data_IF_668363357255
#
_entry.id   IF_668363357255
#
_cell.length_a   1.000
_cell.length_b   1.000
_cell.length_c   1.000
_cell.angle_alpha   90.00
_cell.angle_beta   90.00
_cell.angle_gamma   90.00
#
_symmetry.space_group_name_H-M   'P 1'
#
loop_
_entity.id
_entity.type
_entity.pdbx_description
1 polymer ?
#
# COMPACT_ATOMS: atom_id res chain seq x y z
N UNK A 1 -27.97 10.04 45.36
CA UNK A 1 -27.64 9.12 44.44
C UNK A 1 -27.36 10.18 43.22
N UNK A 2 -26.41 9.38 42.34
CA UNK A 2 -25.68 10.40 41.36
C UNK A 2 -26.32 9.94 39.89
N UNK A 3 -26.43 10.81 39.14
CA UNK A 3 -26.61 10.31 37.92
C UNK A 3 -25.68 10.34 36.68
N UNK A 4 -25.03 9.62 36.21
CA UNK A 4 -24.10 9.49 35.66
C UNK A 4 -23.89 10.34 33.87
N UNK A 5 -22.82 10.71 33.98
CA UNK A 5 -22.20 11.94 33.04
C UNK A 5 -22.40 10.68 31.66
N UNK A 6 -23.19 10.90 30.89
CA UNK A 6 -23.48 10.29 29.31
C UNK A 6 -22.68 11.38 28.59
N UNK A 7 -21.30 11.60 28.55
CA UNK A 7 -20.51 12.13 27.57
C UNK A 7 -20.49 11.68 25.93
N UNK A 8 -20.93 12.67 25.31
CA UNK A 8 -21.63 12.28 24.12
C UNK A 8 -20.15 12.88 23.53
N UNK A 9 -19.39 11.51 22.94
CA UNK A 9 -17.81 12.24 22.90
C UNK A 9 -18.60 12.77 21.03
N UNK A 10 -18.82 14.46 21.37
CA UNK A 10 -18.76 15.42 20.52
C UNK A 10 -17.63 15.21 19.52
N UNK A 11 -17.10 14.74 18.24
CA UNK A 11 -16.22 14.85 17.23
C UNK A 11 -16.29 15.76 16.59
N UNK A 12 -15.64 17.08 17.47
CA UNK A 12 -15.48 18.38 16.38
C UNK A 12 -14.62 18.12 14.85
N UNK A 13 -15.67 18.73 14.23
CA UNK A 13 -14.96 18.21 12.70
C UNK A 13 -14.86 19.04 11.92
N UNK A 14 -13.06 19.24 11.58
CA UNK A 14 -12.23 20.87 11.98
C UNK A 14 -12.25 20.78 10.37
N UNK A 15 -12.68 21.70 9.85
CA UNK A 15 -12.51 22.14 8.68
C UNK A 15 -11.05 22.61 8.38
N UNK A 16 -10.42 21.21 7.47
CA UNK A 16 -8.97 21.58 6.95
C UNK A 16 -8.60 19.92 6.57
N UNK A 17 -9.68 19.16 7.37
CA UNK A 17 -9.05 17.41 6.68
C UNK A 17 -9.88 17.01 5.13
N UNK A 18 -8.76 17.02 4.64
CA UNK A 18 -8.30 17.16 2.88
C UNK A 18 -8.31 16.02 3.24
N UNK A 19 -9.42 15.08 2.08
CA UNK A 19 -9.75 13.61 1.61
C UNK A 19 -8.66 12.41 1.85
N UNK A 20 -8.94 11.57 2.31
CA UNK A 20 -8.10 11.11 2.89
C UNK A 20 -7.13 10.22 2.05
N UNK A 21 -5.99 10.96 2.11
CA UNK A 21 -4.93 10.28 0.70
C UNK A 21 -4.76 8.62 1.34
N UNK A 22 -4.77 8.02 -0.38
CA UNK A 22 -5.36 6.42 0.11
C UNK A 22 -4.34 6.04 0.97
N UNK A 23 -4.64 5.48 2.11
CA UNK A 23 -3.75 4.90 3.00
C UNK A 23 -2.62 4.14 2.69
N UNK A 24 -1.47 4.25 1.49
CA UNK A 24 -0.60 3.47 1.49
C UNK A 24 -0.39 2.10 2.14
N UNK A 25 -0.86 0.80 2.03
CA UNK A 25 -0.97 -0.10 2.84
C UNK A 25 0.87 -0.79 2.48
N UNK A 26 1.17 -1.08 3.31
CA UNK A 26 2.41 -2.17 3.09
C UNK A 26 1.85 -3.40 3.06
N UNK A 27 2.44 -4.35 2.19
CA UNK A 27 1.14 -5.51 2.00
C UNK A 27 1.37 -6.76 2.81
N UNK A 28 0.56 -7.34 2.93
CA UNK A 28 0.69 -8.68 3.17
C UNK A 28 0.61 -9.28 2.22
N UNK A 29 1.30 -10.46 2.07
CA UNK A 29 1.71 -11.50 0.82
C UNK A 29 0.59 -11.98 -0.19
N UNK A 30 -0.88 -12.03 0.82
CA UNK A 30 -1.92 -12.32 0.79
C UNK A 30 -2.85 -11.31 -0.14
N UNK A 31 -2.38 -10.03 -0.66
CA UNK A 31 -2.93 -8.74 -1.54
C UNK A 31 -1.82 -9.01 -2.59
N UNK A 32 -1.81 -9.60 -2.86
CA UNK A 32 -0.87 -9.31 -4.29
C UNK A 32 -1.65 -10.52 -5.00
N UNK A 33 -1.61 -10.39 -5.88
CA UNK A 33 -2.28 -11.56 -7.34
C UNK A 33 -1.73 -10.86 -8.87
N UNK A 34 -1.71 -11.94 -9.84
CA UNK A 34 -1.16 -11.82 -10.45
C UNK A 34 -1.93 -10.28 -11.74
N UNK A 35 -2.25 -9.49 -12.05
CA UNK A 35 -2.44 -8.06 -12.98
C UNK A 35 -2.50 -6.85 -11.54
N UNK A 36 -2.21 -6.89 -10.68
CA UNK A 36 -2.62 -5.52 -9.48
C UNK A 36 -1.35 -4.86 -9.82
N UNK A 37 -1.40 -3.43 -9.91
CA UNK A 37 -0.26 -2.52 -10.14
C UNK A 37 0.33 -2.63 -8.72
N UNK A 38 1.81 -1.65 -8.72
CA UNK A 38 2.62 -2.52 -7.15
C UNK A 38 3.30 -1.05 -7.72
N UNK A 39 3.44 -0.39 -6.45
CA UNK A 39 5.09 0.34 -6.39
C UNK A 39 5.99 -0.16 -5.66
N UNK A 40 7.13 0.01 -6.16
CA UNK A 40 8.25 -0.44 -5.48
C UNK A 40 8.96 0.98 -4.51
N UNK A 41 8.90 0.40 -3.30
CA UNK A 41 9.39 0.96 -1.89
C UNK A 41 10.76 0.56 -1.37
N UNK A 42 11.69 -0.06 -1.79
CA UNK A 42 13.00 -0.31 -1.82
C UNK A 42 13.91 0.14 -1.27
N UNK A 43 15.42 0.92 -1.42
CA UNK A 43 16.25 1.41 -1.46
C UNK A 43 17.41 0.75 -1.46
N UNK A 44 17.77 -0.16 -2.44
CA UNK A 44 18.77 -1.03 -2.71
C UNK A 44 19.59 -1.01 -3.53
N UNK A 45 20.88 -1.10 -3.67
CA UNK A 45 21.83 -0.35 -5.10
C UNK A 45 21.58 -1.76 -5.67
N UNK A 46 21.66 -1.70 -6.88
CA UNK A 46 21.37 -2.63 -8.15
C UNK A 46 20.02 -3.07 -7.97
N UNK A 47 18.62 -2.56 -7.30
CA UNK A 47 17.62 -2.62 -7.44
C UNK A 47 16.73 -2.20 -8.47
N UNK A 48 15.26 -2.15 -8.41
CA UNK A 48 14.70 -1.12 -9.31
C UNK A 48 14.48 0.52 -8.79
N UNK A 49 14.46 1.44 -9.38
CA UNK A 49 14.13 3.02 -8.68
C UNK A 49 13.31 3.08 -8.01
N UNK A 50 13.75 3.55 -6.94
CA UNK A 50 12.44 3.75 -5.71
C UNK A 50 11.28 4.53 -6.17
N UNK A 51 9.94 4.05 -6.12
CA UNK A 51 8.56 4.60 -6.94
C UNK A 51 8.54 4.45 -7.78
N UNK A 52 9.10 3.04 -8.64
CA UNK A 52 8.98 2.63 -9.75
C UNK A 52 7.91 1.68 -9.77
N UNK A 53 6.95 1.84 -10.83
CA UNK A 53 5.46 1.17 -11.10
C UNK A 53 5.74 0.18 -11.59
N UNK A 54 4.68 -1.39 -11.38
CA UNK A 54 4.50 -2.31 -11.98
C UNK A 54 3.33 -3.14 -12.23
N UNK A 55 3.64 -4.14 -12.92
CA UNK A 55 2.55 -5.16 -12.51
C UNK A 55 2.50 -5.89 -12.10
N UNK A 56 2.10 -6.97 -11.00
CA UNK A 56 2.42 -8.37 -10.63
C UNK A 56 1.94 -9.25 -11.83
N UNK A 57 3.24 -10.25 -12.36
CA UNK A 57 3.02 -11.04 -13.22
C UNK A 57 2.73 -12.41 -12.72
N UNK A 58 3.39 -12.66 -11.44
CA UNK A 58 3.53 -13.64 -10.56
C UNK A 58 3.86 -14.06 -9.04
N UNK A 59 3.09 -14.47 -8.35
CA UNK A 59 3.29 -14.47 -6.73
C UNK A 59 4.03 -15.93 -5.97
N UNK A 60 5.07 -15.80 -5.86
CA UNK A 60 5.89 -16.88 -5.27
C UNK A 60 6.45 -16.92 -3.86
N UNK A 61 5.53 -17.75 -3.18
CA UNK A 61 5.53 -17.27 -2.20
C UNK A 61 6.10 -15.86 -1.13
N UNK A 62 7.35 -15.59 -0.89
CA UNK A 62 7.71 -14.35 -0.02
C UNK A 62 8.31 -13.43 -0.67
N UNK A 63 7.97 -13.63 -2.25
CA UNK A 63 8.62 -12.99 -3.38
C UNK A 63 7.63 -13.00 -4.57
N UNK A 64 7.67 -11.84 -5.38
CA UNK A 64 6.73 -11.44 -6.49
C UNK A 64 7.42 -11.04 -7.63
N UNK A 65 6.91 -11.71 -8.78
CA UNK A 65 7.43 -11.24 -10.50
C UNK A 65 6.76 -10.29 -10.41
N UNK A 66 7.25 -9.01 -11.04
CA UNK A 66 6.48 -7.42 -10.83
C UNK A 66 7.67 -7.02 -12.29
N UNK A 67 6.81 -6.73 -13.53
CA UNK A 67 7.07 -5.93 -14.47
C UNK A 67 6.90 -4.73 -14.34
N UNK A 68 7.94 -3.66 -14.18
CA UNK A 68 8.33 -2.48 -13.85
C UNK A 68 8.26 -1.73 -15.05
N UNK A 69 8.00 -2.12 -16.45
CA UNK A 69 7.62 -1.54 -17.69
C UNK A 69 9.59 -1.47 -18.54
N UNK A 70 9.57 -0.16 -18.13
CA UNK A 70 10.90 0.38 -19.03
C UNK A 70 12.25 -0.33 -17.84
N UNK A 71 11.89 -0.44 -16.88
CA UNK A 71 12.79 -0.81 -15.22
C UNK A 71 12.74 -2.69 -16.11
N UNK A 72 11.88 -3.35 -16.53
CA UNK A 72 12.70 -4.45 -16.70
C UNK A 72 11.37 -5.25 -15.79
N UNK A 73 11.51 -7.00 -15.50
CA UNK A 73 11.06 -7.68 -14.74
C UNK A 73 12.16 -7.62 -13.60
N UNK A 74 11.26 -7.97 -12.28
CA UNK A 74 11.91 -8.13 -11.23
C UNK A 74 11.63 -9.36 -10.26
N UNK A 75 12.24 -10.00 -9.57
CA UNK A 75 11.94 -10.65 -8.34
C UNK A 75 12.11 -9.94 -6.86
N UNK A 76 10.74 -9.60 -6.73
CA UNK A 76 11.14 -8.52 -5.59
C UNK A 76 10.24 -9.33 -4.01
N UNK A 77 10.43 -9.53 -2.97
CA UNK A 77 10.11 -9.34 -2.12
C UNK A 77 8.96 -8.71 -2.04
N UNK A 78 7.61 -8.97 -1.19
CA UNK A 78 6.70 -8.38 -1.44
C UNK A 78 6.10 -7.64 -0.20
N UNK A 79 7.44 -7.19 0.81
CA UNK A 79 7.25 -6.60 2.03
C UNK A 79 7.89 -4.68 1.30
N UNK A 80 8.63 -5.09 -0.14
CA UNK A 80 9.08 -3.73 -0.51
C UNK A 80 8.03 -3.04 -1.70
N UNK A 81 6.76 -3.91 -2.08
CA UNK A 81 5.91 -3.56 -2.32
C UNK A 81 4.74 -2.67 -2.06
N UNK A 82 3.93 -1.83 -2.31
CA UNK A 82 3.27 -1.56 -2.01
C UNK A 82 1.93 -1.32 -2.93
N UNK A 83 0.65 -1.44 -2.21
CA UNK A 83 -0.83 -0.99 -3.70
C UNK A 83 -1.33 0.82 -3.45
N UNK A 84 -1.60 1.10 -4.50
CA UNK A 84 -2.78 1.65 -3.95
C UNK A 84 -4.12 1.58 -3.25
N UNK A 85 -4.57 1.29 -2.12
CA UNK A 85 -5.65 1.05 -1.88
C UNK A 85 -6.68 1.94 -2.75
N UNK A 86 -7.26 1.05 -3.87
CA UNK A 86 -8.77 2.02 -4.00
C UNK A 86 -10.14 1.62 -3.23
N UNK A 87 -10.03 3.01 -2.66
CA UNK A 87 -11.08 3.38 -1.54
C UNK A 87 -12.37 2.96 -2.58
N UNK A 88 -13.30 2.25 -2.16
CA UNK A 88 -14.47 1.65 -2.62
C UNK A 88 -15.69 2.58 -2.22
#
# INVERSE_FOLDING_TARGET
MGAHDTAMDVQMIMPGMHERSAVETVLGGWQLHPGVEVTYRGHIKGGPKFGATGVVQEVRGRRVVVDLYGWGTWHIPFYFLSTALKAA
#
